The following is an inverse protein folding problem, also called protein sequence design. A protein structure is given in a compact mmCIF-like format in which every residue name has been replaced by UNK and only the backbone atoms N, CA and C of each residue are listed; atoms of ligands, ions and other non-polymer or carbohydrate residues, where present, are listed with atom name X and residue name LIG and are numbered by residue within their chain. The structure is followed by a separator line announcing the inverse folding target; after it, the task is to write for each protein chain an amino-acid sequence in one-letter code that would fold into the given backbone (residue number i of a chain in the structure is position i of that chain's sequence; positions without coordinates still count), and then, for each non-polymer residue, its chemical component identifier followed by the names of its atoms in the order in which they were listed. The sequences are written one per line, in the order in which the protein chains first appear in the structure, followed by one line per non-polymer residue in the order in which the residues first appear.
data_IF_350323877186
#
_entry.id   IF_350323877186
#
_cell.length_a   1.000
_cell.length_b   1.000
_cell.length_c   1.000
_cell.angle_alpha   90.00
_cell.angle_beta   90.00
_cell.angle_gamma   90.00
#
_symmetry.space_group_name_H-M   'P 1'
#
loop_
_entity.id
_entity.type
_entity.pdbx_description
1 polymer ?
#
# COMPACT_ATOMS: atom_id res chain seq x y z
N UNK A 1 21.65 -58.24 33.38
CA UNK A 1 21.72 -57.11 32.88
C UNK A 1 21.12 -56.83 31.31
N UNK A 2 21.33 -58.02 30.39
CA UNK A 2 20.60 -58.03 29.70
C UNK A 2 19.35 -57.57 29.30
N UNK A 3 18.57 -58.00 29.77
CA UNK A 3 17.07 -57.30 30.13
C UNK A 3 16.81 -55.99 30.48
N UNK A 4 17.78 -55.25 31.40
CA UNK A 4 17.14 -54.28 31.94
C UNK A 4 17.90 -53.33 30.50
N UNK A 5 19.28 -53.29 30.17
CA UNK A 5 19.39 -52.73 28.89
C UNK A 5 18.44 -52.93 27.92
N UNK A 6 17.72 -53.81 27.38
CA UNK A 6 16.66 -54.15 26.69
C UNK A 6 15.56 -53.21 26.35
N UNK A 7 14.78 -53.13 27.84
CA UNK A 7 13.86 -52.70 28.36
C UNK A 7 14.14 -50.91 28.28
N UNK A 8 15.39 -51.16 28.66
CA UNK A 8 15.91 -49.35 28.95
C UNK A 8 15.89 -48.90 26.68
N UNK A 9 16.03 -49.42 25.99
CA UNK A 9 16.26 -49.34 25.02
C UNK A 9 14.81 -48.74 23.97
N UNK A 10 13.93 -49.52 24.58
CA UNK A 10 12.87 -50.13 24.09
C UNK A 10 11.50 -48.83 24.64
N UNK A 11 11.79 -48.61 26.32
CA UNK A 11 11.11 -46.92 26.56
C UNK A 11 12.01 -45.75 25.85
N UNK A 12 13.13 -45.87 25.63
CA UNK A 12 13.57 -44.33 24.70
C UNK A 12 13.37 -44.51 23.09
N UNK A 13 12.85 -45.92 22.69
CA UNK A 13 12.06 -45.79 21.32
C UNK A 13 11.16 -45.56 21.74
N UNK A 14 10.31 -45.98 22.19
CA UNK A 14 8.46 -45.23 22.86
C UNK A 14 8.83 -43.94 22.78
N UNK A 15 9.14 -43.55 23.81
CA UNK A 15 9.54 -41.75 24.20
C UNK A 15 9.54 -40.83 22.73
N UNK A 16 10.46 -41.46 22.12
CA UNK A 16 11.32 -41.07 20.78
C UNK A 16 9.78 -41.16 19.83
N UNK A 17 9.32 -42.17 19.66
CA UNK A 17 8.50 -42.06 18.88
C UNK A 17 7.00 -41.22 19.32
N UNK A 18 6.83 -41.48 20.76
CA UNK A 18 5.77 -40.39 21.14
C UNK A 18 6.25 -38.79 20.99
N UNK A 19 7.17 -38.27 21.25
CA UNK A 19 7.57 -37.67 20.65
C UNK A 19 7.42 -36.98 18.96
N UNK A 20 7.88 -37.60 18.22
CA UNK A 20 7.81 -37.86 16.75
C UNK A 20 6.06 -37.35 16.32
N UNK A 21 5.46 -38.73 17.25
CA UNK A 21 3.58 -37.95 16.91
C UNK A 21 3.73 -36.61 17.19
N UNK A 22 3.87 -36.37 18.57
CA UNK A 22 3.19 -34.66 19.06
C UNK A 22 4.22 -34.12 18.12
N UNK A 23 5.29 -33.94 17.34
CA UNK A 23 5.79 -32.87 16.79
C UNK A 23 5.04 -32.94 15.38
N UNK A 24 4.59 -33.85 15.02
CA UNK A 24 3.40 -34.40 13.91
C UNK A 24 2.41 -33.94 13.58
N UNK A 25 1.69 -33.96 14.66
CA UNK A 25 0.30 -33.32 15.42
C UNK A 25 0.25 -31.89 15.64
N UNK A 26 1.13 -31.08 15.91
CA UNK A 26 1.43 -30.38 16.59
C UNK A 26 1.40 -29.15 15.16
N UNK A 27 2.50 -29.95 14.11
CA UNK A 27 2.84 -29.08 12.54
C UNK A 27 1.71 -29.54 11.86
N UNK A 28 0.44 -30.31 12.11
CA UNK A 28 -0.64 -30.30 11.91
C UNK A 28 -1.47 -29.55 12.36
N UNK A 29 -1.49 -28.87 13.28
CA UNK A 29 -2.48 -27.66 13.74
C UNK A 29 -1.84 -26.51 13.61
N UNK A 30 -1.05 -26.15 13.52
CA UNK A 30 0.17 -25.51 12.85
C UNK A 30 -0.80 -24.63 12.08
N UNK A 31 0.01 -26.16 10.45
CA UNK A 31 -0.62 -26.07 9.20
C UNK A 31 -1.87 -25.63 8.98
N UNK A 32 -2.63 -26.23 9.73
CA UNK A 32 -4.45 -25.59 9.91
C UNK A 32 -4.81 -24.48 9.91
N UNK A 33 -4.22 -24.04 11.66
CA UNK A 33 -4.74 -22.39 11.64
C UNK A 33 -4.23 -21.48 11.07
N UNK A 34 -2.79 -21.56 10.68
CA UNK A 34 -2.17 -20.55 8.94
C UNK A 34 -2.64 -20.49 8.08
N UNK A 35 -4.21 -21.16 7.78
CA UNK A 35 -4.86 -21.50 6.25
C UNK A 35 -5.27 -20.15 6.26
N UNK A 36 -5.39 -19.72 5.26
CA UNK A 36 -6.33 -18.52 4.50
C UNK A 36 -7.36 -17.78 5.57
N UNK A 37 -7.90 -19.36 5.40
CA UNK A 37 -9.41 -18.91 6.24
C UNK A 37 -9.40 -18.70 7.43
N UNK A 38 -8.15 -18.87 8.38
CA UNK A 38 -8.14 -18.67 9.84
C UNK A 38 -7.76 -17.54 10.23
N UNK A 39 -6.79 -16.89 9.37
CA UNK A 39 -6.20 -15.44 9.54
C UNK A 39 -6.71 -14.80 8.67
N UNK A 40 -7.65 -13.30 8.39
CA UNK A 40 -7.44 -12.52 7.95
C UNK A 40 -6.58 -11.40 8.59
N UNK A 41 -5.85 -10.39 7.21
CA UNK A 41 -5.50 -9.22 7.89
C UNK A 41 -6.05 -8.32 7.43
N UNK A 42 -6.76 -6.99 7.43
CA UNK A 42 -7.64 -6.27 7.24
C UNK A 42 -7.24 -4.89 7.22
N UNK A 43 -6.20 -4.67 6.59
CA UNK A 43 -5.86 -2.61 7.23
C UNK A 43 -7.11 -1.77 6.62
N UNK A 44 -7.21 -0.81 7.29
CA UNK A 44 -7.98 0.04 7.49
C UNK A 44 -7.52 1.52 6.79
N UNK A 45 -7.60 1.70 6.08
CA UNK A 45 -6.84 3.13 5.07
C UNK A 45 -7.79 4.27 5.75
N UNK A 46 -9.27 3.74 5.29
CA UNK A 46 -10.14 5.43 5.79
C UNK A 46 -9.58 6.04 6.95
N UNK A 47 -10.00 4.93 7.96
CA UNK A 47 -9.22 5.27 9.53
C UNK A 47 -7.49 5.86 9.76
N UNK A 48 -6.84 5.37 8.91
CA UNK A 48 -5.47 5.86 8.69
C UNK A 48 -5.17 6.87 9.39
N UNK A 49 -4.42 7.18 10.25
CA UNK A 49 -3.90 9.02 10.83
C UNK A 49 -2.38 9.15 10.16
N UNK A 50 -2.46 10.17 9.51
CA UNK A 50 -1.64 10.42 9.12
C UNK A 50 -0.89 12.18 9.10
N UNK A 51 0.49 11.65 9.83
CA UNK A 51 1.21 13.36 10.68
C UNK A 51 2.26 13.44 9.40
N UNK A 52 2.58 14.79 9.21
CA UNK A 52 4.54 15.25 8.41
C UNK A 52 5.24 15.69 9.56
N UNK A 53 6.00 15.68 10.17
CA UNK A 53 6.62 16.52 11.04
C UNK A 53 7.88 17.65 10.22
N UNK A 54 7.90 17.58 9.22
CA UNK A 54 8.56 18.31 8.34
C UNK A 54 10.11 17.70 7.64
N UNK A 55 10.03 16.59 8.44
CA UNK A 55 11.22 15.43 7.63
C UNK A 55 10.99 14.30 7.71
N UNK A 56 9.61 13.71 8.32
CA UNK A 56 9.60 12.06 8.37
C UNK A 56 8.01 12.30 8.61
N UNK A 57 7.24 11.54 7.85
CA UNK A 57 5.97 11.13 7.70
C UNK A 57 5.41 10.28 8.21
N UNK A 58 4.28 9.87 9.31
CA UNK A 58 4.02 8.81 9.83
C UNK A 58 2.37 8.04 9.68
N UNK A 59 2.37 7.66 8.98
CA UNK A 59 1.32 6.86 8.70
C UNK A 59 0.95 5.84 9.92
N UNK A 60 -0.34 6.38 10.85
CA UNK A 60 -0.74 4.82 11.36
C UNK A 60 -1.92 4.30 10.78
N UNK A 61 -1.84 2.89 10.59
CA UNK A 61 -2.47 1.95 9.97
C UNK A 61 -3.73 1.30 11.25
N UNK A 62 -4.20 1.31 11.26
CA UNK A 62 -5.42 0.40 11.51
C UNK A 62 -5.32 -0.91 11.25
N UNK A 63 -5.05 -1.92 11.46
CA UNK A 63 -4.82 -3.69 10.97
C UNK A 63 -5.82 -4.19 12.12
N UNK A 64 -6.70 -4.74 11.18
CA UNK A 64 -7.88 -5.60 11.97
C UNK A 64 -7.65 -7.45 12.07
N UNK A 65 -7.17 -7.84 12.84
CA UNK A 65 -7.00 -9.23 12.67
C UNK A 65 -7.99 -10.36 13.08
N UNK A 66 -8.25 -10.90 12.42
CA UNK A 66 -9.18 -11.89 12.73
C UNK A 66 -8.46 -13.16 12.75
N UNK A 67 -8.63 -13.82 13.71
CA UNK A 67 -7.73 -15.20 13.97
C UNK A 67 -8.93 -16.38 14.67
N UNK A 68 -9.24 -16.98 13.74
CA UNK A 68 -10.27 -18.22 13.92
C UNK A 68 -9.61 -19.83 13.99
N UNK A 69 -7.77 -19.45 14.54
CA UNK A 69 -6.87 -20.74 15.35
C UNK A 69 -7.52 -21.41 16.63
N UNK A 70 -6.89 -22.38 16.70
CA UNK A 70 -7.05 -23.65 17.94
C UNK A 70 -6.29 -22.38 19.23
N UNK A 71 -5.11 -22.65 18.81
CA UNK A 71 -4.16 -21.89 19.90
C UNK A 71 -3.67 -20.65 19.89
N UNK A 72 -3.48 -20.18 21.80
CA UNK A 72 -2.99 -18.46 21.54
C UNK A 72 -1.86 -18.11 20.80
N UNK A 73 -1.80 -17.15 19.82
CA UNK A 73 -0.17 -16.07 19.91
C UNK A 73 0.03 -14.93 20.21
N UNK A 74 0.80 -15.52 21.18
CA UNK A 74 2.14 -14.85 21.90
C UNK A 74 2.58 -13.69 21.04
N UNK A 75 2.66 -12.35 21.72
CA UNK A 75 4.15 -11.24 21.16
C UNK A 75 3.26 -11.11 19.81
N UNK A 76 2.16 -11.35 19.63
CA UNK A 76 1.69 -11.13 17.85
C UNK A 76 1.55 -9.47 17.15
N UNK A 77 2.31 -9.42 16.71
CA UNK A 77 2.31 -7.48 15.99
C UNK A 77 2.37 -7.61 14.35
N UNK A 78 1.44 -6.61 14.19
CA UNK A 78 1.81 -6.40 12.32
C UNK A 78 2.86 -6.06 11.95
N UNK A 79 3.44 -6.36 11.01
CA UNK A 79 4.75 -6.19 10.36
C UNK A 79 4.12 -6.16 8.94
N UNK A 80 4.63 -4.90 8.35
CA UNK A 80 4.83 -4.16 7.11
C UNK A 80 6.59 -3.75 6.44
N UNK A 81 6.41 -4.20 5.09
CA UNK A 81 7.29 -4.13 4.38
C UNK A 81 7.50 -3.26 2.97
N UNK A 82 8.38 -2.27 3.01
CA UNK A 82 8.41 -1.76 1.90
C UNK A 82 9.33 -1.80 1.03
N UNK A 83 9.40 -3.05 -0.12
CA UNK A 83 10.86 -2.82 -0.63
C UNK A 83 10.73 -2.27 -1.89
N UNK A 84 11.78 -1.46 -1.81
CA UNK A 84 12.69 -1.06 -2.92
C UNK A 84 13.67 -1.49 -3.33
N UNK A 85 14.53 -0.98 -4.67
CA UNK A 85 15.38 -1.99 -4.98
C UNK A 85 16.97 -1.64 -4.23
N UNK A 86 17.27 -1.08 -3.45
CA UNK A 86 18.30 -0.72 -2.21
C UNK A 86 18.20 -0.62 -1.24
N UNK A 87 16.48 -0.98 -0.80
CA UNK A 87 16.13 -0.65 0.98
C UNK A 87 14.93 -1.80 1.14
N UNK A 88 15.54 -2.16 2.26
CA UNK A 88 13.78 -2.97 2.27
C UNK A 88 13.71 -1.74 4.28
N UNK A 89 12.55 -1.23 3.90
CA UNK A 89 12.29 -0.64 5.12
C UNK A 89 10.89 -1.64 5.79
N UNK A 90 11.36 -2.34 6.97
CA UNK A 90 10.40 -2.91 7.71
C UNK A 90 9.79 -2.26 9.09
N UNK A 91 8.37 -2.57 9.15
CA UNK A 91 7.96 -2.00 10.06
C UNK A 91 7.22 -3.17 11.42
N UNK A 92 6.81 -2.93 12.35
CA UNK A 92 6.57 -3.64 13.31
C UNK A 92 5.20 -2.89 14.07
N UNK A 93 4.14 -3.36 14.35
CA UNK A 93 3.50 -2.61 15.66
C UNK A 93 3.90 -2.89 17.04
N UNK A 94 3.48 -2.45 18.26
CA UNK A 94 3.47 -3.21 19.27
C UNK A 94 3.03 -4.69 19.36
N UNK A 95 4.21 -5.20 20.01
CA UNK A 95 3.29 -6.67 20.12
C UNK A 95 2.06 -6.96 21.06
N UNK A 96 1.07 -8.19 21.10
CA UNK A 96 -0.16 -8.38 21.94
C UNK A 96 -0.22 -9.35 21.89
N UNK A 97 -0.99 -10.47 23.12
CA UNK A 97 -1.38 -11.66 22.73
C UNK A 97 -2.86 -11.67 22.03
N UNK A 98 -2.71 -12.53 20.93
CA UNK A 98 -4.04 -12.74 20.04
C UNK A 98 -4.61 -13.81 20.94
N UNK A 99 -5.90 -13.91 20.93
CA UNK A 99 -6.86 -15.23 21.55
C UNK A 99 -7.29 -16.05 20.79
N UNK A 100 -7.40 -17.09 20.69
CA UNK A 100 -8.04 -18.26 19.95
C UNK A 100 -8.93 -17.69 19.33
N UNK A 101 -9.74 -17.62 18.62
CA UNK A 101 -10.96 -17.23 17.61
C UNK A 101 -11.72 -16.41 17.87
N UNK A 102 -10.85 -15.51 18.20
CA UNK A 102 -10.63 -13.66 18.50
C UNK A 102 -9.88 -12.73 16.96
N UNK A 103 -10.98 -11.51 17.45
CA UNK A 103 -10.66 -10.32 16.39
C UNK A 103 -9.96 -9.16 17.35
N UNK A 104 -8.73 -9.19 16.86
CA UNK A 104 -8.29 -7.76 17.19
C UNK A 104 -7.45 -6.83 16.45
N UNK A 105 -7.41 -5.43 16.91
CA UNK A 105 -7.03 -4.24 16.22
C UNK A 105 -5.35 -3.89 16.86
N UNK A 106 -4.63 -3.85 15.41
CA UNK A 106 -3.03 -3.44 15.93
C UNK A 106 -3.03 -2.41 15.41
N UNK A 107 -2.33 -1.19 16.27
CA UNK A 107 -1.71 0.27 15.16
C UNK A 107 -0.81 -0.50 14.52
N UNK A 108 -0.38 -0.10 13.23
CA UNK A 108 0.94 -0.27 12.50
C UNK A 108 1.37 1.26 12.79
N UNK A 109 2.71 1.89 12.66
CA UNK A 109 3.64 2.87 12.45
C UNK A 109 4.08 2.58 11.33
N UNK A 110 4.22 4.05 10.36
CA UNK A 110 5.01 3.17 9.31
C UNK A 110 5.59 4.91 9.25
N UNK A 111 6.66 5.38 9.24
CA UNK A 111 7.89 5.86 8.98
C UNK A 111 8.49 6.25 7.69
N UNK A 112 8.21 7.15 7.35
CA UNK A 112 9.06 7.27 5.63
C UNK A 112 9.64 8.36 5.18
N UNK A 113 10.54 8.31 5.50
CA UNK A 113 11.59 9.73 5.50
C UNK A 113 11.61 10.51 4.13
N UNK A 114 11.61 11.79 4.33
CA UNK A 114 11.37 12.56 2.93
C UNK A 114 12.18 12.64 2.04
N UNK A 115 13.43 12.21 2.27
CA UNK A 115 14.48 11.62 1.49
C UNK A 115 13.96 10.60 0.43
N UNK A 116 13.98 9.52 1.09
CA UNK A 116 13.17 8.04 0.55
C UNK A 116 11.66 8.24 -0.53
N UNK A 117 11.51 9.19 -0.41
CA UNK A 117 9.96 9.40 -1.03
C UNK A 117 9.68 8.94 -2.47
N UNK A 118 11.55 9.78 -2.82
CA UNK A 118 11.60 9.48 -4.21
C UNK A 118 11.79 8.06 -4.75
N UNK A 119 12.53 7.40 -4.03
CA UNK A 119 12.71 5.66 -4.14
C UNK A 119 11.42 5.53 -4.46
N UNK A 120 10.98 5.57 -3.44
CA UNK A 120 9.29 4.97 -3.55
C UNK A 120 8.45 4.99 -4.17
N UNK A 121 8.51 6.37 -4.93
CA UNK A 121 7.72 6.60 -6.06
C UNK A 121 7.97 6.30 -7.46
N UNK A 122 9.31 6.23 -7.80
CA UNK A 122 10.25 5.59 -8.76
C UNK A 122 9.45 4.40 -9.37
N UNK A 123 9.32 3.34 -7.90
CA UNK A 123 8.81 1.94 -8.51
C UNK A 123 8.09 1.30 -8.07
N UNK A 124 7.23 2.19 -7.94
CA UNK A 124 5.68 1.81 -7.96
C UNK A 124 5.60 0.86 -6.69
N UNK A 125 6.34 1.37 -5.35
CA UNK A 125 6.49 0.92 -4.80
C UNK A 125 5.13 0.23 -3.63
N UNK A 126 5.02 -1.22 -3.43
CA UNK A 126 3.88 -1.74 -2.81
C UNK A 126 4.35 -2.00 -1.11
N UNK A 127 3.35 -1.91 -0.46
CA UNK A 127 3.23 -2.20 1.09
C UNK A 127 2.96 -3.04 1.19
N UNK A 128 3.31 -4.36 1.76
CA UNK A 128 2.81 -5.72 2.33
C UNK A 128 2.82 -5.69 3.72
N UNK A 129 1.62 -6.76 4.20
CA UNK A 129 1.42 -6.56 5.67
C UNK A 129 1.53 -8.48 5.85
N UNK A 130 1.62 -8.09 7.13
CA UNK A 130 1.74 -9.68 7.36
C UNK A 130 1.79 -9.46 9.29
N UNK A 131 2.29 -10.70 9.77
CA UNK A 131 1.64 -11.29 11.16
C UNK A 131 3.65 -11.81 11.75
N UNK A 132 3.79 -11.04 13.09
CA UNK A 132 4.58 -11.61 13.77
C UNK A 132 4.32 -12.15 14.89
N UNK A 133 4.72 -13.35 14.97
CA UNK A 133 4.35 -13.75 16.87
C UNK A 133 4.98 -15.28 17.11
N UNK A 134 4.96 -15.55 18.53
CA UNK A 134 5.27 -16.94 18.97
C UNK A 134 4.21 -17.70 18.94
N UNK A 135 4.09 -18.89 18.52
CA UNK A 135 2.93 -20.26 18.78
C UNK A 135 3.45 -20.69 19.76
N UNK A 136 2.15 -21.07 20.54
CA UNK A 136 2.22 -21.82 22.24
C UNK A 136 3.62 -20.95 22.87
N UNK A 137 4.50 -19.23 22.28
CA UNK A 137 5.03 -19.35 23.29
C UNK A 137 6.72 -19.91 22.99
N UNK A 138 6.56 -20.89 21.95
CA UNK A 138 7.97 -21.29 21.69
C UNK A 138 8.53 -21.01 19.93
N UNK A 139 7.36 -21.54 19.46
CA UNK A 139 8.03 -21.07 17.83
C UNK A 139 7.55 -19.85 17.40
N UNK A 140 8.74 -18.83 16.96
CA UNK A 140 8.48 -17.42 15.92
C UNK A 140 8.13 -17.80 15.07
N UNK A 141 7.28 -17.43 14.36
CA UNK A 141 6.65 -17.79 12.82
C UNK A 141 6.36 -15.91 12.34
N UNK A 142 7.04 -15.94 11.32
CA UNK A 142 6.79 -14.35 10.13
C UNK A 142 5.39 -14.74 9.33
N UNK A 143 4.68 -14.38 8.90
CA UNK A 143 3.63 -14.55 7.76
C UNK A 143 3.42 -13.52 7.17
N UNK A 144 3.61 -13.11 5.89
CA UNK A 144 3.44 -12.17 5.04
C UNK A 144 2.62 -12.81 4.08
N UNK A 145 1.49 -11.69 4.15
CA UNK A 145 0.11 -11.72 2.98
C UNK A 145 0.18 -10.63 2.16
N UNK A 146 0.12 -11.00 0.68
CA UNK A 146 0.08 -10.49 -0.68
C UNK A 146 -1.11 -9.12 -0.18
N UNK A 147 -1.40 -8.19 0.64
CA UNK A 147 -2.55 -7.23 0.23
C UNK A 147 -1.29 -6.38 0.26
N UNK A 148 -1.82 -5.55 -1.71
CA UNK A 148 -0.73 -4.19 -1.70
C UNK A 148 -1.49 -3.06 -1.21
N UNK A 149 -0.68 -2.27 -0.49
CA UNK A 149 -0.86 -0.56 -0.47
C UNK A 149 -0.24 -0.36 -1.97
N UNK A 150 -0.45 0.17 -3.03
CA UNK A 150 0.04 0.91 -3.84
C UNK A 150 0.65 2.75 -3.82
N UNK A 151 1.67 3.43 -3.12
CA UNK A 151 2.12 4.21 -3.11
C UNK A 151 2.37 5.19 -4.07
N UNK A 152 1.78 5.10 -5.02
CA UNK A 152 1.21 5.84 -6.25
C UNK A 152 0.25 6.73 -6.07
N UNK A 153 0.22 8.09 -6.61
CA UNK A 153 -0.63 9.08 -6.24
C UNK A 153 -1.15 8.82 -7.36
N UNK A 154 -2.93 8.55 -6.86
CA UNK A 154 -4.00 8.64 -7.92
C UNK A 154 -4.68 9.68 -8.54
N UNK A 155 -5.01 10.02 -9.72
CA UNK A 155 -6.13 11.24 -10.09
C UNK A 155 -7.19 10.66 -10.47
N UNK A 156 -7.83 11.69 -10.13
CA UNK A 156 -9.83 11.62 -10.70
C UNK A 156 -10.10 13.31 -11.25
N UNK A 157 -10.01 12.97 -12.65
CA UNK A 157 -10.97 13.61 -12.97
C UNK A 157 -12.41 14.24 -12.58
N UNK A 158 -12.51 15.08 -12.12
CA UNK A 158 -13.99 15.65 -11.49
C UNK A 158 -15.10 16.17 -12.20
N UNK A 159 -14.87 16.94 -12.76
CA UNK A 159 -15.67 17.75 -13.97
C UNK A 159 -14.43 18.41 -15.45
N UNK A 160 -15.69 18.41 -16.22
CA UNK A 160 -14.97 19.62 -17.26
C UNK A 160 -15.99 20.40 -17.82
N UNK A 161 -15.63 21.56 -18.00
CA UNK A 161 -16.30 22.96 -18.10
C UNK A 161 -16.15 23.32 -19.22
N UNK A 162 -16.96 23.33 -20.43
CA UNK A 162 -16.42 24.59 -21.63
C UNK A 162 -17.53 25.90 -21.49
N UNK A 163 -16.92 27.61 -22.17
CA UNK A 163 -17.12 28.26 -22.29
C UNK A 163 -16.87 28.97 -23.90
N UNK A 164 -17.49 29.96 -23.94
CA UNK A 164 -17.13 30.37 -25.31
C UNK A 164 -15.45 30.85 -25.04
N UNK A 165 -15.03 30.96 -26.17
CA UNK A 165 -13.79 31.89 -26.47
C UNK A 165 -13.57 32.74 -26.95
N UNK A 166 -12.94 33.69 -26.81
CA UNK A 166 -12.54 35.49 -27.45
C UNK A 166 -12.60 34.97 -28.66
N UNK A 167 -11.52 33.90 -29.14
CA UNK A 167 -11.48 33.71 -30.95
C UNK A 167 -12.59 32.68 -31.35
N UNK A 168 -13.03 33.31 -32.22
CA UNK A 168 -14.17 32.31 -33.40
C UNK A 168 -13.41 30.83 -33.89
N UNK A 169 -14.01 30.02 -33.33
CA UNK A 169 -13.62 28.72 -33.79
C UNK A 169 -12.94 27.93 -32.62
N UNK A 170 -12.64 28.53 -31.33
CA UNK A 170 -12.04 28.08 -29.90
C UNK A 170 -13.35 28.19 -28.87
N UNK A 171 -13.66 27.00 -27.89
CA UNK A 171 -13.65 27.26 -26.70
C UNK A 171 -12.75 26.94 -25.50
N UNK A 172 -12.72 27.89 -24.57
CA UNK A 172 -11.72 28.02 -23.21
C UNK A 172 -12.63 26.42 -22.33
N UNK A 173 -11.68 25.23 -22.10
CA UNK A 173 -12.25 24.26 -21.51
C UNK A 173 -11.70 24.62 -19.71
N UNK A 174 -11.96 23.85 -19.08
CA UNK A 174 -11.59 24.19 -17.44
C UNK A 174 -12.00 22.67 -16.93
N UNK A 175 -10.73 21.95 -16.79
CA UNK A 175 -10.74 20.94 -15.87
C UNK A 175 -10.49 20.63 -14.75
N UNK A 176 -11.12 19.99 -13.74
CA UNK A 176 -10.97 20.03 -12.67
C UNK A 176 -10.21 18.70 -12.38
N UNK A 177 -9.12 18.65 -11.68
CA UNK A 177 -8.45 16.88 -10.83
C UNK A 177 -8.72 17.12 -9.63
N UNK A 178 -8.72 15.92 -9.21
CA UNK A 178 -8.55 15.66 -7.45
C UNK A 178 -7.33 15.18 -7.49
N UNK A 179 -5.89 15.12 -7.27
CA UNK A 179 -4.98 14.74 -6.71
C UNK A 179 -4.92 13.78 -5.58
N UNK A 180 -4.65 12.65 -5.50
CA UNK A 180 -5.13 12.03 -4.15
C UNK A 180 -3.24 11.16 -3.86
N UNK A 181 -2.70 11.82 -2.76
CA UNK A 181 -1.06 11.78 -2.39
C UNK A 181 -1.33 10.29 -1.24
N UNK A 182 -1.06 9.18 -1.18
CA UNK A 182 -1.23 8.50 -0.62
C UNK A 182 0.44 8.06 0.42
N UNK A 183 1.06 9.22 0.02
CA UNK A 183 2.09 8.95 1.19
C UNK A 183 2.25 9.83 2.29
N UNK A 184 2.54 9.78 3.08
CA UNK A 184 2.38 10.87 4.72
C UNK A 184 3.48 12.04 4.80
N UNK A 185 3.77 11.98 3.31
CA UNK A 185 4.99 13.14 2.91
C UNK A 185 4.49 13.59 2.16
N UNK A 186 4.61 15.10 1.59
CA UNK A 186 3.98 16.12 0.87
C UNK A 186 4.78 16.20 -0.30
N UNK A 187 4.12 15.57 -2.02
CA UNK A 187 5.31 15.75 -2.77
C UNK A 187 4.90 16.83 -3.65
N UNK A 188 5.98 17.35 -3.94
CA UNK A 188 6.71 18.74 -4.52
C UNK A 188 7.19 18.47 -6.30
N UNK A 189 5.90 19.06 -6.87
CA UNK A 189 6.66 18.66 -8.64
C UNK A 189 5.40 19.93 -9.46
N UNK A 190 5.96 19.15 -10.72
CA UNK A 190 5.13 20.17 -11.61
C UNK A 190 4.30 18.69 -12.60
N UNK A 191 3.16 19.62 -12.50
CA UNK A 191 1.71 18.56 -13.38
C UNK A 191 1.98 19.15 -14.74
N UNK A 192 2.28 18.26 -15.68
CA UNK A 192 2.05 18.63 -17.16
C UNK A 192 1.15 17.68 -17.78
N UNK A 193 0.33 18.51 -18.19
CA UNK A 193 -1.08 18.01 -18.73
C UNK A 193 -0.60 18.23 -20.89
N UNK A 194 -1.07 17.33 -21.14
CA UNK A 194 -0.50 17.23 -22.44
C UNK A 194 -1.65 16.27 -23.66
N UNK A 195 -2.33 17.22 -24.11
CA UNK A 195 -3.54 16.68 -25.20
C UNK A 195 -2.84 17.14 -26.67
N UNK A 196 -3.34 16.12 -27.20
CA UNK A 196 -3.04 15.80 -28.65
C UNK A 196 -4.17 15.89 -29.56
N UNK A 197 -4.61 17.55 -29.74
CA UNK A 197 -5.49 17.09 -30.90
C UNK A 197 -5.26 17.06 -32.50
N UNK A 198 -6.20 17.34 -33.64
CA UNK A 198 -5.80 16.69 -35.08
C UNK A 198 -4.93 17.34 -35.81
N UNK A 199 -5.13 19.23 -35.55
CA UNK A 199 -4.26 20.23 -35.77
C UNK A 199 -3.56 20.23 -34.98
N UNK A 200 -3.37 20.65 -33.29
CA UNK A 200 -2.85 21.28 -32.36
C UNK A 200 -2.41 20.55 -31.30
N UNK A 201 -1.02 20.80 -30.82
CA UNK A 201 -0.76 19.82 -28.98
C UNK A 201 -1.18 21.05 -28.23
N UNK A 202 -2.05 20.90 -27.24
CA UNK A 202 -2.28 21.89 -26.39
C UNK A 202 -1.15 21.14 -24.89
N UNK A 203 -0.70 22.15 -24.16
CA UNK A 203 0.75 22.01 -23.15
C UNK A 203 -0.14 23.03 -21.68
N UNK A 204 -0.43 22.02 -21.15
CA UNK A 204 -0.19 23.37 -19.47
C UNK A 204 0.92 22.59 -18.63
N UNK A 205 1.33 23.85 -18.27
CA UNK A 205 2.27 22.94 -16.84
C UNK A 205 1.69 23.72 -15.26
N UNK A 206 1.69 23.16 -14.36
CA UNK A 206 1.53 23.77 -13.50
C UNK A 206 2.19 23.29 -12.29
N UNK A 207 2.62 23.64 -11.05
CA UNK A 207 3.32 23.69 -10.29
C UNK A 207 2.29 23.21 -9.36
N UNK A 208 2.40 21.91 -8.43
CA UNK A 208 1.77 21.52 -7.72
C UNK A 208 2.48 20.80 -6.32
N UNK A 209 1.68 20.81 -5.14
CA UNK A 209 2.29 20.43 -4.06
C UNK A 209 1.32 19.74 -3.37
N UNK A 210 1.16 18.44 -3.74
CA UNK A 210 0.45 17.40 -3.41
C UNK A 210 0.41 17.56 -1.52
N UNK A 211 -0.63 17.80 -1.26
CA UNK A 211 -0.29 17.59 0.46
C UNK A 211 -0.22 16.40 0.95
N UNK A 212 0.67 15.61 2.21
CA UNK A 212 0.50 14.56 2.63
C UNK A 212 -1.11 13.82 3.27
N UNK A 213 -0.97 12.97 2.62
CA UNK A 213 -2.34 11.83 3.09
C UNK A 213 -3.54 12.76 2.52
N UNK A 214 -3.99 13.96 1.70
CA UNK A 214 -4.82 14.51 1.33
C UNK A 214 -5.36 14.88 -0.17
N UNK A 215 -6.40 15.03 -0.33
CA UNK A 215 -6.90 15.48 -1.71
C UNK A 215 -6.48 16.88 -1.99
N UNK A 216 -5.81 16.97 -3.10
CA UNK A 216 -5.43 17.98 -3.62
C UNK A 216 -6.22 18.52 -5.02
N UNK A 217 -6.95 19.75 -5.20
CA UNK A 217 -7.79 20.11 -6.34
C UNK A 217 -6.45 21.34 -7.45
N UNK A 218 -7.33 20.71 -8.62
CA UNK A 218 -5.65 21.16 -9.65
C UNK A 218 -6.67 21.87 -10.70
N UNK A 219 -6.95 22.97 -11.10
CA UNK A 219 -7.51 23.24 -12.14
C UNK A 219 -6.38 23.46 -13.26
N UNK A 220 -6.92 23.17 -15.02
CA UNK A 220 -6.17 22.92 -15.92
C UNK A 220 -7.38 23.63 -16.84
N UNK A 221 -6.65 25.03 -17.24
CA UNK A 221 -7.20 26.03 -17.99
C UNK A 221 -7.13 25.81 -19.52
N UNK A 222 -7.17 25.99 -20.89
CA UNK A 222 -6.51 26.01 -22.05
C UNK A 222 -7.83 26.14 -23.16
N UNK A 223 -7.69 26.76 -24.28
CA UNK A 223 -8.06 27.50 -25.22
C UNK A 223 -7.77 26.31 -26.50
N UNK A 224 -8.61 25.29 -26.97
CA UNK A 224 -9.13 24.30 -28.04
C UNK A 224 -9.48 24.54 -28.58
N UNK A 225 -9.41 23.94 -29.76
CA UNK A 225 -10.34 24.33 -31.69
C UNK A 225 -11.58 23.27 -31.31
N UNK A 226 -12.40 24.10 -31.50
CA UNK A 226 -14.26 23.26 -31.77
C UNK A 226 -13.64 21.91 -32.54
N UNK A 227 -13.45 22.03 -33.66
CA UNK A 227 -12.99 20.75 -34.17
C UNK A 227 -12.74 19.83 -33.27
N UNK A 228 -11.25 20.37 -32.76
CA UNK A 228 -10.70 18.90 -31.87
C UNK A 228 -11.68 18.38 -30.36
N UNK A 229 -12.65 19.43 -29.98
CA UNK A 229 -13.00 18.99 -29.27
C UNK A 229 -14.37 18.03 -29.40
N UNK A 230 -15.19 18.30 -30.81
CA UNK A 230 -15.88 17.00 -31.36
C UNK A 230 -15.83 15.96 -31.48
N UNK A 231 -14.37 16.01 -32.68
CA UNK A 231 -13.52 14.47 -31.95
C UNK A 231 -13.24 13.67 -31.63
N UNK A 232 -12.63 14.59 -30.33
CA UNK A 232 -12.18 13.85 -29.32
C UNK A 232 -10.84 14.30 -29.04
N UNK A 233 -10.37 14.85 -27.95
CA UNK A 233 -8.50 14.76 -27.64
C UNK A 233 -8.29 14.20 -26.84
N UNK A 234 -7.54 13.38 -27.56
CA UNK A 234 -6.65 12.25 -26.45
C UNK A 234 -5.40 13.19 -25.43
N UNK A 235 -5.54 12.53 -24.08
CA UNK A 235 -4.65 13.51 -23.09
C UNK A 235 -3.78 13.03 -22.24
N UNK A 236 -2.69 13.03 -21.66
CA UNK A 236 -2.13 12.45 -20.35
C UNK A 236 -1.59 13.57 -19.43
N UNK A 237 -2.02 13.36 -18.31
CA UNK A 237 -1.79 14.13 -16.87
C UNK A 237 -0.21 13.69 -16.13
N UNK A 238 0.83 14.07 -16.12
CA UNK A 238 2.10 13.61 -15.82
C UNK A 238 2.17 14.29 -14.44
N UNK A 239 3.15 14.08 -13.26
CA UNK A 239 3.65 14.72 -12.43
C UNK A 239 5.25 14.08 -12.90
N UNK A 240 5.85 15.25 -12.85
CA UNK A 240 7.02 15.43 -12.31
C UNK A 240 7.71 15.98 -11.50
N UNK A 241 8.65 14.78 -10.97
CA UNK A 241 9.24 15.37 -9.59
C UNK A 241 10.86 15.60 -9.53
N UNK A 242 11.05 16.73 -9.79
CA UNK A 242 12.99 16.74 -9.90
C UNK A 242 14.04 15.75 -9.01
N UNK A 243 15.20 15.44 -9.32
CA UNK A 243 15.11 15.77 -11.09
C UNK A 243 14.75 14.35 -12.47
N UNK A 244 13.97 13.38 -11.39
CA UNK A 244 13.80 11.92 -12.24
C UNK A 244 12.63 11.44 -12.27
N UNK A 245 11.86 11.87 -11.43
CA UNK A 245 10.43 10.89 -11.04
C UNK A 245 9.60 11.34 -11.58
N UNK A 246 9.20 10.57 -13.36
CA UNK A 246 7.67 11.06 -13.99
C UNK A 246 6.93 9.89 -13.54
N UNK A 247 5.49 10.47 -13.44
CA UNK A 247 4.22 9.38 -12.87
C UNK A 247 3.14 9.79 -13.82
N UNK A 248 2.66 8.75 -14.47
CA UNK A 248 1.51 8.74 -15.45
C UNK A 248 0.72 9.09 -14.73
N UNK A 249 -0.21 9.38 -13.73
CA UNK A 249 -1.04 10.07 -13.33
C UNK A 249 -2.46 9.48 -13.98
N UNK A 250 -2.97 10.12 -14.98
CA UNK A 250 -4.35 9.66 -15.90
C UNK A 250 -3.99 9.47 -16.63
N UNK A 251 -5.22 9.23 -17.73
CA UNK A 251 -5.39 9.28 -19.27
C UNK A 251 -6.35 9.11 -19.76
N UNK A 252 -6.76 10.18 -21.17
CA UNK A 252 -8.28 9.92 -21.47
C UNK A 252 -8.33 10.61 -22.90
N UNK A 253 -9.85 10.71 -23.19
CA UNK A 253 -10.17 11.52 -24.07
C UNK A 253 -11.12 12.38 -24.18
N UNK A 254 -10.76 13.51 -24.34
CA UNK A 254 -11.92 14.86 -23.96
C UNK A 254 -12.54 14.75 -25.50
N UNK A 255 -13.43 14.69 -24.86
CA UNK A 255 -14.34 14.98 -25.89
C UNK A 255 -16.10 15.88 -25.25
N UNK A 256 -16.66 17.06 -25.79
CA UNK A 256 -17.72 17.51 -25.68
C UNK A 256 -18.95 17.13 -26.62
#
# INVERSE_FOLDING_TARGET
MKGAAKAIRTIGLALAAIIVIVIVAELYFMLNDFTSQNIALEPSLEEAACRFNGTVGVLEIPVRITYNGSHILKDTSVVSLINTTESIFKFKSKPATLEAKSTKTFKLKVFIPIDKVREILRENTTLYFGLSFFYDGIFGVEILTKTPLTFKPQVQLQHMLTSKSVNPGYKDVTLGFTVINTLPVPIEGKIYFLAQGSKLNYKVIKEIKARECYLTVITITFSALNEDLEKGIPYVLLLKIEPDVELVLNEGILKV
#
